data_IF_122544705760
#
_entry.id   IF_122544705760
#
_cell.length_a   1.000
_cell.length_b   1.000
_cell.length_c   1.000
_cell.angle_alpha   90.00
_cell.angle_beta   90.00
_cell.angle_gamma   90.00
#
_symmetry.space_group_name_H-M   'P 1'
#
loop_
_entity.id
_entity.type
_entity.pdbx_description
1 polymer ?
#
# COMPACT_ATOMS: atom_id res chain seq x y z
N UNK A 1 -31.36 50.43 3.04
CA UNK A 1 -32.53 49.96 3.89
C UNK A 1 -32.19 48.71 4.02
N UNK A 2 -31.51 48.35 5.29
CA UNK A 2 -31.37 48.88 6.34
C UNK A 2 -30.11 47.69 7.05
N UNK A 3 -28.87 48.46 7.55
CA UNK A 3 -27.89 48.34 8.33
C UNK A 3 -28.00 47.50 9.81
N UNK A 4 -27.13 46.95 10.10
CA UNK A 4 -26.33 47.14 11.02
C UNK A 4 -24.77 46.93 10.99
N UNK A 5 -23.82 47.79 11.50
CA UNK A 5 -22.84 47.51 11.97
C UNK A 5 -22.57 46.94 13.76
N UNK A 6 -21.40 46.66 14.29
CA UNK A 6 -21.03 46.43 15.71
C UNK A 6 -20.53 44.85 16.26
N UNK A 7 -19.76 44.51 16.55
CA UNK A 7 -18.32 45.06 17.30
C UNK A 7 -17.78 43.95 18.00
N UNK A 8 -16.64 43.64 18.06
CA UNK A 8 -15.41 43.37 18.89
C UNK A 8 -15.96 42.47 20.04
N UNK A 9 -15.48 41.10 20.51
CA UNK A 9 -14.56 40.86 21.69
C UNK A 9 -13.42 39.87 21.55
N UNK A 10 -12.82 39.66 22.30
CA UNK A 10 -11.16 38.74 22.12
C UNK A 10 -11.99 38.24 23.64
N UNK A 11 -11.12 36.47 23.20
CA UNK A 11 -10.92 36.02 24.10
C UNK A 11 -9.52 35.31 24.24
N UNK A 12 -9.16 35.54 24.81
CA UNK A 12 -7.22 35.08 24.92
C UNK A 12 -7.80 33.79 26.01
N UNK A 13 -7.60 32.95 25.81
CA UNK A 13 -7.20 31.56 26.63
C UNK A 13 -5.96 30.87 26.44
N UNK A 14 -4.80 30.89 27.45
CA UNK A 14 -3.68 30.60 27.22
C UNK A 14 -3.72 29.25 28.66
N UNK A 15 -3.25 28.17 28.55
CA UNK A 15 -2.89 26.76 28.97
C UNK A 15 -3.10 25.52 28.50
N UNK A 16 -1.94 25.16 28.40
CA UNK A 16 -0.86 24.25 28.68
C UNK A 16 -1.40 22.52 28.76
N UNK A 17 -0.70 22.13 27.97
CA UNK A 17 -0.07 20.42 28.03
C UNK A 17 -1.06 19.63 28.52
N UNK A 18 -1.45 18.34 27.97
CA UNK A 18 -1.28 16.91 28.14
C UNK A 18 -2.91 15.96 28.50
N UNK A 19 -2.83 15.65 27.19
CA UNK A 19 -3.12 14.50 27.37
C UNK A 19 -3.99 13.57 25.88
N UNK A 20 -3.00 13.44 25.13
CA UNK A 20 -3.27 12.57 23.84
C UNK A 20 -4.04 11.22 24.09
N UNK A 21 -5.32 10.64 24.18
CA UNK A 21 -6.24 9.93 24.15
C UNK A 21 -6.94 9.92 23.24
N UNK A 22 -7.06 9.42 21.66
CA UNK A 22 -7.26 9.14 20.82
C UNK A 22 -9.10 9.52 20.80
N UNK A 23 -9.44 10.54 20.63
CA UNK A 23 -11.08 10.65 20.98
C UNK A 23 -11.67 10.66 19.54
N UNK A 24 -12.55 10.04 19.29
CA UNK A 24 -13.32 10.58 18.52
C UNK A 24 -13.89 11.85 18.26
N UNK A 25 -13.29 12.55 17.53
CA UNK A 25 -13.77 14.12 17.90
C UNK A 25 -15.86 13.79 17.42
N UNK A 26 -16.29 14.29 18.32
CA UNK A 26 -17.65 14.76 18.26
C UNK A 26 -18.09 16.38 18.42
N UNK A 27 -17.65 16.79 16.78
CA UNK A 27 -18.42 18.16 16.92
C UNK A 27 -19.50 17.67 16.82
N UNK A 28 -20.32 18.80 17.08
CA UNK A 28 -21.78 18.61 17.71
C UNK A 28 -22.05 19.29 15.57
N UNK A 29 -22.42 17.89 14.74
CA UNK A 29 -23.06 17.88 13.62
C UNK A 29 -22.22 17.38 12.22
N UNK A 30 -21.23 17.38 12.63
CA UNK A 30 -20.22 15.90 11.36
C UNK A 30 -19.64 14.76 12.49
N UNK A 31 -19.47 13.49 11.76
CA UNK A 31 -19.46 12.57 12.26
C UNK A 31 -18.04 12.16 11.29
N UNK A 32 -16.61 12.17 11.53
CA UNK A 32 -16.02 11.17 11.07
C UNK A 32 -15.61 10.22 11.35
N UNK A 33 -15.84 9.19 9.83
CA UNK A 33 -15.50 7.85 9.82
C UNK A 33 -14.42 7.37 9.47
N UNK A 34 -13.40 6.83 10.49
CA UNK A 34 -12.23 6.36 9.85
C UNK A 34 -12.07 4.97 9.54
N UNK A 35 -12.07 3.92 8.50
CA UNK A 35 -12.13 3.02 7.90
C UNK A 35 -11.05 2.51 7.51
N UNK A 36 -10.30 1.08 7.69
CA UNK A 36 -9.26 0.61 6.98
C UNK A 36 -8.95 0.41 5.86
N UNK A 37 -10.40 -0.36 5.32
CA UNK A 37 -10.76 -0.76 4.20
C UNK A 37 -12.05 -0.45 3.95
N UNK A 38 -12.53 -0.01 2.59
CA UNK A 38 -13.80 0.35 1.82
C UNK A 38 -13.87 -0.78 0.59
N UNK A 39 -14.66 -1.76 0.49
CA UNK A 39 -14.71 -2.13 -1.20
C UNK A 39 -16.21 -1.73 -1.46
N UNK A 40 -15.54 -0.91 -2.76
CA UNK A 40 -16.96 -0.29 -3.55
C UNK A 40 -16.72 -0.56 -4.94
N UNK A 41 -17.95 -1.20 -5.85
CA UNK A 41 -18.38 -1.05 -6.69
C UNK A 41 -17.00 -2.35 -7.75
N UNK A 42 -16.58 -2.86 -6.40
CA UNK A 42 -15.23 -3.68 -6.95
C UNK A 42 -13.62 -3.27 -6.73
N UNK A 43 -13.73 -1.94 -6.60
CA UNK A 43 -12.55 -1.20 -6.16
C UNK A 43 -12.32 -1.31 -4.62
N UNK A 44 -11.04 -1.82 -3.88
CA UNK A 44 -10.53 -1.44 -2.63
C UNK A 44 -10.05 -0.25 -1.99
N UNK A 45 -10.26 0.99 -1.60
CA UNK A 45 -9.57 1.69 -1.17
C UNK A 45 -9.45 1.67 0.40
N UNK A 46 -8.27 2.29 1.06
CA UNK A 46 -7.33 2.33 2.01
C UNK A 46 -7.59 3.36 2.97
N UNK A 47 -7.45 3.38 4.08
CA UNK A 47 -7.62 4.50 4.97
C UNK A 47 -8.51 5.30 4.66
N UNK A 48 -9.58 5.08 5.09
CA UNK A 48 -10.60 5.83 3.80
C UNK A 48 -11.38 6.93 5.64
N UNK A 49 -10.92 8.51 5.17
CA UNK A 49 -12.14 9.03 5.99
C UNK A 49 -13.33 9.76 5.62
N UNK A 50 -13.79 9.29 6.09
CA UNK A 50 -15.60 9.68 5.55
C UNK A 50 -16.62 10.50 6.51
N UNK A 51 -16.32 11.86 5.98
CA UNK A 51 -17.38 13.25 6.82
C UNK A 51 -19.08 12.35 6.74
N UNK A 52 -19.91 12.39 7.68
CA UNK A 52 -20.83 12.15 7.88
C UNK A 52 -21.96 13.51 8.08
N UNK A 53 -22.32 13.72 7.23
CA UNK A 53 -23.37 15.34 7.44
C UNK A 53 -24.64 14.74 7.91
N UNK A 54 -25.00 15.36 8.85
CA UNK A 54 -26.71 15.65 9.32
C UNK A 54 -27.62 15.28 8.41
N UNK A 55 -27.22 15.87 6.98
CA UNK A 55 -28.50 15.38 6.30
C UNK A 55 -28.85 14.22 5.51
N UNK A 56 -27.90 13.24 6.07
CA UNK A 56 -27.69 12.30 5.72
C UNK A 56 -26.67 11.60 4.53
N UNK A 57 -25.76 12.71 3.93
CA UNK A 57 -25.20 12.45 3.10
C UNK A 57 -23.79 12.36 3.52
N UNK A 58 -22.58 11.92 2.70
CA UNK A 58 -21.30 11.24 3.38
C UNK A 58 -20.34 12.86 1.82
N UNK A 59 -19.17 12.51 2.55
CA UNK A 59 -18.24 13.17 1.83
C UNK A 59 -16.96 12.30 2.37
N UNK A 60 -16.47 11.38 1.24
CA UNK A 60 -14.98 11.12 1.09
C UNK A 60 -13.81 12.46 1.51
N UNK A 61 -13.32 12.56 3.03
CA UNK A 61 -12.20 13.38 3.11
C UNK A 61 -10.81 13.25 2.74
N UNK A 62 -10.99 11.90 2.11
CA UNK A 62 -9.55 11.28 2.18
C UNK A 62 -9.73 9.62 1.66
N UNK A 63 -8.88 9.07 0.90
CA UNK A 63 -9.25 7.74 0.78
C UNK A 63 -7.50 7.46 -0.19
N UNK A 64 -6.68 6.72 0.29
CA UNK A 64 -5.73 6.20 -0.58
C UNK A 64 -6.06 5.29 -1.55
N UNK A 65 -5.72 5.95 -2.54
CA UNK A 65 -6.07 5.56 -4.34
C UNK A 65 -6.09 3.56 -4.20
N UNK A 66 -7.05 3.19 -4.52
CA UNK A 66 -7.35 1.84 -5.55
C UNK A 66 -5.85 1.63 -5.31
N UNK A 67 -5.38 0.16 -4.63
CA UNK A 67 -3.69 -0.42 -4.77
C UNK A 67 -4.06 -1.05 -5.74
N UNK A 68 -3.51 -0.58 -7.52
CA UNK A 68 -3.67 -0.97 -8.46
C UNK A 68 -3.77 -2.95 -7.97
N UNK A 69 -4.33 -3.88 -8.63
CA UNK A 69 -4.47 -5.25 -7.92
C UNK A 69 -2.93 -6.03 -8.79
N UNK A 70 -2.66 -4.93 -9.92
CA UNK A 70 -1.82 -5.85 -10.73
C UNK A 70 -1.17 -6.89 -10.30
N UNK A 71 -0.44 -7.81 -10.77
CA UNK A 71 0.58 -9.18 -10.45
C UNK A 71 1.97 -8.32 -10.91
N UNK A 72 2.34 -7.02 -10.31
CA UNK A 72 3.81 -6.91 -11.17
C UNK A 72 4.64 -7.69 -11.88
N UNK A 73 4.75 -9.08 -11.40
CA UNK A 73 5.40 -10.17 -11.26
C UNK A 73 5.11 -11.15 -12.39
N UNK A 74 3.87 -11.11 -12.01
CA UNK A 74 3.27 -12.18 -13.03
C UNK A 74 2.29 -12.02 -14.21
N UNK A 75 2.37 -10.53 -14.30
CA UNK A 75 1.45 -9.69 -15.60
C UNK A 75 2.74 -9.96 -16.68
N UNK A 76 3.86 -9.70 -16.40
CA UNK A 76 5.25 -10.47 -17.34
C UNK A 76 5.08 -11.91 -17.28
N UNK A 77 4.98 -12.13 -19.03
CA UNK A 77 5.06 -13.46 -19.53
C UNK A 77 6.16 -13.95 -19.07
N UNK A 78 6.13 -15.39 -19.00
CA UNK A 78 7.07 -16.24 -17.88
C UNK A 78 8.35 -16.67 -18.76
N UNK A 79 8.30 -16.57 -19.93
CA UNK A 79 9.85 -16.53 -21.15
C UNK A 79 9.94 -14.75 -21.23
N UNK A 80 9.58 -13.86 -20.95
CA UNK A 80 10.42 -12.72 -20.79
C UNK A 80 10.48 -12.38 -19.33
N UNK A 81 9.94 -13.30 -18.72
CA UNK A 81 10.55 -13.04 -16.78
C UNK A 81 12.08 -13.63 -17.34
N UNK A 82 12.03 -14.91 -17.72
CA UNK A 82 13.10 -16.06 -17.99
C UNK A 82 14.69 -15.44 -18.89
N UNK A 83 14.40 -14.44 -19.56
CA UNK A 83 15.61 -13.60 -20.28
C UNK A 83 15.80 -12.09 -19.38
N UNK A 84 15.21 -11.71 -18.90
CA UNK A 84 15.52 -10.99 -17.95
C UNK A 84 16.48 -11.65 -16.89
N UNK A 85 15.44 -12.50 -15.79
CA UNK A 85 16.50 -12.92 -15.06
C UNK A 85 17.61 -13.24 -15.88
N UNK A 86 17.93 -14.29 -16.81
CA UNK A 86 19.15 -14.19 -17.99
C UNK A 86 20.00 -13.30 -17.80
N UNK A 87 19.83 -12.35 -18.34
CA UNK A 87 20.42 -11.30 -18.58
C UNK A 87 20.96 -10.63 -17.34
N UNK A 88 20.12 -10.23 -16.46
CA UNK A 88 20.91 -9.64 -14.95
C UNK A 88 21.61 -11.13 -14.70
N UNK A 89 21.26 -12.53 -14.21
CA UNK A 89 22.55 -13.46 -13.94
C UNK A 89 23.81 -13.45 -14.63
N UNK A 90 23.85 -12.82 -16.09
CA UNK A 90 25.45 -13.00 -17.12
C UNK A 90 25.65 -11.64 -16.75
N UNK A 91 24.99 -10.69 -16.79
CA UNK A 91 25.67 -9.23 -15.80
C UNK A 91 26.84 -9.81 -14.49
N UNK A 92 25.97 -10.51 -13.77
CA UNK A 92 26.71 -10.58 -12.14
C UNK A 92 27.96 -11.75 -12.51
N UNK A 93 27.56 -12.89 -13.45
CA UNK A 93 28.20 -14.44 -13.44
C UNK A 93 29.21 -14.19 -14.84
N UNK A 94 28.83 -13.30 -15.84
CA UNK A 94 29.78 -13.47 -16.86
C UNK A 94 29.71 -15.09 -17.61
N UNK A 95 31.33 -15.59 -18.14
CA UNK A 95 30.87 -16.34 -18.42
C UNK A 95 30.93 -17.96 -17.34
N UNK A 96 31.00 -18.00 -16.47
CA UNK A 96 30.23 -19.05 -15.52
C UNK A 96 28.98 -19.36 -15.08
N UNK A 97 29.03 -20.21 -16.43
CA UNK A 97 28.01 -20.64 -17.09
C UNK A 97 26.87 -21.42 -16.02
N UNK A 98 27.81 -22.22 -15.52
CA UNK A 98 27.42 -22.76 -14.24
C UNK A 98 26.77 -22.29 -12.89
N UNK A 99 27.40 -20.87 -12.59
CA UNK A 99 26.84 -19.68 -11.93
C UNK A 99 25.02 -19.14 -12.15
N UNK A 100 25.45 -18.92 -13.69
CA UNK A 100 24.25 -18.28 -14.21
C UNK A 100 23.28 -19.09 -14.19
N UNK A 101 23.65 -20.41 -14.69
CA UNK A 101 22.35 -21.56 -14.85
C UNK A 101 21.50 -21.94 -13.41
N UNK A 102 22.32 -22.03 -12.60
CA UNK A 102 22.12 -21.59 -11.08
C UNK A 102 21.01 -20.78 -10.49
N UNK A 103 21.79 -19.59 -10.88
CA UNK A 103 21.11 -18.22 -10.42
C UNK A 103 19.47 -18.29 -11.73
N UNK A 104 19.30 -18.30 -12.30
CA UNK A 104 18.27 -18.42 -13.29
C UNK A 104 17.37 -19.19 -12.91
N UNK A 105 17.55 -20.56 -12.72
CA UNK A 105 17.02 -21.52 -12.36
C UNK A 105 16.43 -21.12 -10.70
N UNK A 106 17.20 -20.72 -9.60
CA UNK A 106 16.54 -20.12 -8.54
C UNK A 106 14.94 -18.75 -8.58
N UNK A 107 15.89 -17.99 -9.78
CA UNK A 107 14.56 -16.94 -10.07
C UNK A 107 13.41 -17.70 -10.43
N UNK A 108 13.99 -18.87 -11.76
CA UNK A 108 12.12 -18.58 -12.35
C UNK A 108 11.61 -19.90 -11.02
N UNK A 109 12.12 -20.75 -10.23
CA UNK A 109 11.50 -20.90 -9.04
C UNK A 109 10.68 -20.39 -8.15
N UNK A 110 11.53 -19.31 -7.92
CA UNK A 110 10.98 -18.13 -7.29
C UNK A 110 9.94 -17.39 -7.87
N UNK A 111 10.01 -16.69 -9.51
CA UNK A 111 8.73 -16.33 -10.30
C UNK A 111 7.50 -17.21 -9.75
N UNK A 112 7.82 -18.76 -10.60
CA UNK A 112 6.75 -19.39 -9.97
C UNK A 112 6.15 -19.44 -8.60
N UNK A 113 6.80 -19.27 -7.81
CA UNK A 113 5.77 -19.71 -6.28
C UNK A 113 5.37 -18.51 -5.78
N UNK A 114 5.95 -16.76 -6.42
CA UNK A 114 5.39 -15.42 -6.44
C UNK A 114 3.93 -15.78 -6.96
N UNK A 115 3.77 -16.65 -8.27
CA UNK A 115 2.92 -16.65 -8.87
C UNK A 115 1.24 -17.48 -8.69
N UNK A 116 2.08 -18.71 -8.15
CA UNK A 116 1.26 -19.44 -6.98
C UNK A 116 0.83 -18.95 -6.09
N UNK A 117 0.96 -18.00 -5.22
CA UNK A 117 0.62 -17.30 -3.81
C UNK A 117 -0.45 -16.50 -4.03
N UNK A 118 -1.11 -16.78 -2.54
CA UNK A 118 -2.91 -16.63 -2.53
C UNK A 118 -2.71 -14.96 -2.73
N UNK A 119 -3.44 -13.99 -3.61
CA UNK A 119 -3.27 -12.54 -3.86
C UNK A 119 -4.32 -11.49 -2.41
N UNK A 120 -4.19 -11.40 -1.94
CA UNK A 120 -4.79 -10.51 -0.81
C UNK A 120 -4.13 -9.07 -1.36
N UNK A 121 -5.07 -8.01 -1.05
CA UNK A 121 -4.56 -6.78 -0.78
C UNK A 121 -3.39 -6.18 -0.77
N UNK A 122 -2.72 -6.93 0.09
CA UNK A 122 -1.78 -6.39 1.48
C UNK A 122 -0.79 -7.14 0.56
N UNK A 123 -0.66 -8.29 -0.06
CA UNK A 123 0.31 -9.33 -1.02
C UNK A 123 0.57 -8.38 -1.93
N UNK A 124 -0.39 -7.89 -2.80
CA UNK A 124 -0.23 -7.00 -3.90
C UNK A 124 0.52 -5.52 -3.42
N UNK A 125 0.32 -5.27 -2.40
CA UNK A 125 1.07 -3.73 -1.93
C UNK A 125 2.39 -4.40 -1.44
N UNK A 126 2.94 -5.60 -1.00
CA UNK A 126 4.06 -5.82 -0.46
C UNK A 126 4.81 -6.06 -2.10
N UNK A 127 4.10 -6.64 -2.82
CA UNK A 127 4.80 -7.73 -3.91
C UNK A 127 5.28 -6.40 -4.64
N UNK A 128 4.35 -5.37 -5.15
CA UNK A 128 4.71 -4.28 -6.12
C UNK A 128 6.31 -3.48 -5.32
N UNK A 129 6.54 -3.47 -3.96
CA UNK A 129 7.34 -2.50 -3.14
C UNK A 129 8.82 -3.58 -3.65
N UNK A 130 8.57 -4.73 -3.54
CA UNK A 130 9.60 -5.65 -3.79
C UNK A 130 10.03 -5.78 -5.27
N UNK A 131 8.92 -5.51 -6.48
CA UNK A 131 9.16 -5.98 -7.45
C UNK A 131 9.55 -4.33 -7.92
N UNK A 132 9.93 -3.41 -7.84
CA UNK A 132 10.42 -1.93 -7.59
C UNK A 132 11.62 -2.27 -7.46
N UNK A 133 12.35 -2.71 -6.35
CA UNK A 133 13.32 -2.51 -5.72
C UNK A 133 14.19 -3.56 -6.00
N UNK A 134 13.87 -4.99 -6.45
CA UNK A 134 14.44 -6.01 -6.85
C UNK A 134 14.35 -6.61 -8.06
N UNK A 135 13.59 -6.14 -9.32
CA UNK A 135 13.54 -6.44 -10.16
C UNK A 135 14.28 -5.95 -11.30
N UNK A 136 15.12 -7.11 -11.87
CA UNK A 136 14.68 -8.71 -12.31
C UNK A 136 14.89 -9.61 -11.22
N UNK A 137 15.80 -9.58 -10.14
CA UNK A 137 16.07 -10.71 -9.28
C UNK A 137 14.87 -11.14 -8.44
N UNK A 138 14.37 -11.85 -9.10
CA UNK A 138 12.82 -13.02 -8.65
C UNK A 138 13.05 -13.74 -7.09
N UNK A 139 14.09 -13.74 -6.65
CA UNK A 139 15.16 -14.68 -5.69
C UNK A 139 14.73 -13.60 -4.72
N UNK A 140 15.16 -12.35 -4.84
CA UNK A 140 15.21 -10.73 -3.97
C UNK A 140 14.43 -10.60 -3.44
N UNK A 141 13.20 -10.72 -5.01
CA UNK A 141 11.85 -10.15 -5.16
C UNK A 141 10.80 -11.09 -4.03
N UNK A 142 11.38 -12.29 -4.12
CA UNK A 142 10.29 -13.22 -3.08
C UNK A 142 10.90 -13.23 -2.30
N UNK A 143 12.55 -13.60 -1.49
CA UNK A 143 12.74 -12.95 -0.03
C UNK A 143 11.82 -11.65 0.68
N UNK A 144 12.18 -10.49 0.03
CA UNK A 144 11.70 -9.28 -0.11
C UNK A 144 10.05 -9.56 0.94
N UNK A 145 9.32 -9.64 -0.43
CA UNK A 145 7.93 -10.37 -0.08
C UNK A 145 7.67 -10.89 1.27
N UNK A 146 7.96 -11.97 1.11
CA UNK A 146 8.54 -13.08 2.75
C UNK A 146 8.05 -12.20 3.71
N UNK A 147 9.10 -11.98 4.15
CA UNK A 147 10.01 -11.10 5.16
C UNK A 147 8.98 -9.86 5.64
N UNK A 148 8.03 -8.81 4.47
CA UNK A 148 7.68 -7.80 4.73
C UNK A 148 6.21 -8.61 5.11
N UNK A 149 5.46 -9.72 4.38
CA UNK A 149 4.13 -10.23 5.15
C UNK A 149 4.28 -10.65 6.00
N UNK A 150 5.41 -11.07 6.45
CA UNK A 150 5.63 -11.91 7.50
C UNK A 150 5.70 -11.04 9.14
N UNK A 151 6.36 -9.87 8.70
CA UNK A 151 6.31 -8.23 9.49
C UNK A 151 5.24 -7.94 9.82
N UNK A 152 3.89 -7.90 8.74
CA UNK A 152 2.65 -7.29 8.57
C UNK A 152 1.65 -8.41 9.80
N UNK A 153 2.04 -9.69 9.90
CA UNK A 153 1.69 -10.75 10.61
C UNK A 153 1.75 -10.22 12.28
N UNK A 154 3.26 -9.95 12.21
CA UNK A 154 3.67 -9.77 13.55
C UNK A 154 3.24 -8.48 14.58
N UNK A 155 2.89 -7.35 13.68
CA UNK A 155 2.14 -6.34 13.89
C UNK A 155 1.33 -5.89 13.91
N UNK A 156 -0.14 -6.61 13.08
CA UNK A 156 -1.49 -6.59 13.17
C UNK A 156 -2.09 -6.95 14.31
#
# INVERSE_FOLDING_TARGET
MKIFKIAILSSILISTIGTAQAENDFNFGTRLLKMSVLNVHGETFRNVEVMLKIDGTYQIISAEAPVQLDNPVCDIDRETARQDALADAREDWGSDYSMVQYVLNKDMDAYDDICAMEKSAVYLEVLNEASSDWYPDFSMVKYSLEKDLEAYKDVQ
#
